data_IF_662777221832
#
_entry.id   IF_662777221832
#
_cell.length_a   1.000
_cell.length_b   1.000
_cell.length_c   1.000
_cell.angle_alpha   90.00
_cell.angle_beta   90.00
_cell.angle_gamma   90.00
#
_symmetry.space_group_name_H-M   'P 1'
#
loop_
_entity.id
_entity.type
_entity.pdbx_description
1 polymer ?
#
# COMPACT_ATOMS: atom_id res chain seq x y z
N UNK A 1 -11.47 0.39 5.83
CA UNK A 1 -12.32 0.09 7.43
C UNK A 1 -11.55 1.40 8.28
N UNK A 2 -12.83 1.41 9.12
CA UNK A 2 -12.50 2.83 9.95
C UNK A 2 -11.64 2.60 11.60
N UNK A 3 -10.43 2.97 11.54
CA UNK A 3 -9.87 3.45 13.20
C UNK A 3 -11.10 2.58 14.15
N UNK A 4 -10.30 1.54 14.65
CA UNK A 4 -11.29 1.07 15.51
C UNK A 4 -11.66 1.72 16.93
N UNK A 5 -12.38 1.85 17.86
CA UNK A 5 -13.07 2.69 18.99
C UNK A 5 -11.43 2.62 19.83
N UNK A 6 -10.67 1.29 19.93
CA UNK A 6 -9.51 1.11 20.75
C UNK A 6 -8.06 1.58 20.41
N UNK A 7 -8.45 1.96 18.99
CA UNK A 7 -7.36 2.45 18.26
C UNK A 7 -7.17 4.15 18.28
N UNK A 8 -8.51 4.66 18.32
CA UNK A 8 -9.23 6.26 18.58
C UNK A 8 -8.93 6.87 19.86
N UNK A 9 -8.55 5.73 20.98
CA UNK A 9 -8.51 5.98 22.10
C UNK A 9 -7.34 5.89 23.31
N UNK A 10 -6.51 5.19 21.56
CA UNK A 10 -4.99 4.92 21.86
C UNK A 10 -4.81 3.64 23.11
N UNK A 11 -6.24 3.21 23.13
CA UNK A 11 -5.78 1.19 23.78
C UNK A 11 -5.34 0.54 22.65
N UNK A 12 -5.18 0.54 21.67
CA UNK A 12 -4.46 -0.12 20.48
C UNK A 12 -3.80 0.92 19.36
N UNK A 13 -2.45 -0.04 18.79
CA UNK A 13 -1.91 0.62 18.22
C UNK A 13 -2.55 0.87 16.61
N UNK A 14 -1.98 1.64 15.92
CA UNK A 14 -2.84 2.13 14.46
C UNK A 14 -1.84 1.05 13.26
N UNK A 15 -2.20 0.39 12.91
CA UNK A 15 -1.43 -0.25 11.82
C UNK A 15 -0.99 0.70 10.92
N UNK A 16 0.11 0.87 10.48
CA UNK A 16 1.06 1.78 9.65
C UNK A 16 2.16 1.45 9.32
N UNK A 17 2.12 0.01 9.69
CA UNK A 17 3.49 -0.37 8.77
C UNK A 17 2.92 -1.31 7.30
N UNK A 18 3.45 -0.76 6.00
CA UNK A 18 3.32 -2.08 4.78
C UNK A 18 4.23 -3.61 5.56
N UNK A 19 2.89 -4.56 5.07
CA UNK A 19 3.30 -5.69 5.34
C UNK A 19 4.00 -6.20 4.36
N UNK A 20 5.20 -6.18 3.86
CA UNK A 20 6.14 -6.79 2.52
C UNK A 20 6.51 -8.49 3.06
N UNK A 21 7.29 -8.85 4.38
CA UNK A 21 7.73 -9.82 4.65
C UNK A 21 7.03 -10.70 5.63
N UNK A 22 5.58 -10.40 5.76
CA UNK A 22 4.91 -10.73 6.77
C UNK A 22 3.17 -10.45 6.39
N UNK A 23 2.00 -11.39 7.19
CA UNK A 23 1.04 -11.13 6.92
C UNK A 23 0.53 -11.06 8.20
N UNK A 24 -0.25 -10.16 8.97
CA UNK A 24 -1.09 -10.28 10.18
C UNK A 24 -2.09 -10.81 10.13
N UNK A 25 -2.99 -11.43 11.26
CA UNK A 25 -3.89 -12.24 11.41
C UNK A 25 -5.55 -11.34 10.74
N UNK A 26 -5.02 -9.59 10.51
CA UNK A 26 -6.30 -8.94 10.03
C UNK A 26 -6.18 -9.05 8.81
N UNK A 27 -5.32 -9.02 8.02
CA UNK A 27 -5.18 -9.20 6.54
C UNK A 27 -5.42 -10.71 6.07
N UNK A 28 -5.06 -11.72 6.56
CA UNK A 28 -5.47 -13.02 6.51
C UNK A 28 -6.65 -13.43 6.62
N UNK A 29 -7.39 -12.70 7.71
CA UNK A 29 -8.73 -13.23 7.86
C UNK A 29 -9.46 -12.60 6.87
N UNK A 30 -9.07 -10.59 6.24
CA UNK A 30 -10.14 -10.65 5.36
C UNK A 30 -9.95 -10.92 4.05
N UNK A 31 -8.70 -11.81 3.76
CA UNK A 31 -8.41 -11.63 2.56
C UNK A 31 -9.36 -13.42 2.72
N UNK A 32 -9.84 -14.20 3.42
CA UNK A 32 -10.24 -15.44 3.49
C UNK A 32 -11.91 -14.89 3.24
N UNK A 33 -12.26 -13.73 3.88
CA UNK A 33 -13.75 -13.42 3.91
C UNK A 33 -13.75 -13.46 2.32
N UNK A 34 -13.09 -12.29 2.00
CA UNK A 34 -13.45 -12.18 0.71
C UNK A 34 -13.58 -13.66 -0.22
N UNK A 35 -13.13 -14.13 -0.33
CA UNK A 35 -12.64 -15.74 -1.30
C UNK A 35 -13.94 -16.58 -0.37
N UNK A 36 -14.73 -16.10 0.83
CA UNK A 36 -15.69 -16.67 1.40
C UNK A 36 -16.84 -16.19 0.41
N UNK A 37 -17.18 -15.03 0.57
CA UNK A 37 -18.15 -14.52 -0.22
C UNK A 37 -18.19 -14.28 -1.69
N UNK A 38 -17.17 -14.19 -2.66
CA UNK A 38 -16.46 -14.56 -3.96
C UNK A 38 -17.16 -15.80 -4.27
N UNK A 39 -15.92 -16.80 -3.81
CA UNK A 39 -15.77 -17.84 -4.28
C UNK A 39 -17.43 -18.78 -3.05
N UNK A 40 -16.63 -19.41 -2.21
CA UNK A 40 -17.09 -20.54 -1.40
C UNK A 40 -18.52 -20.54 -1.69
N UNK A 41 -19.57 -19.49 -1.11
CA UNK A 41 -21.04 -18.70 -0.89
C UNK A 41 -21.47 -18.32 -2.26
N UNK A 42 -20.92 -18.84 -3.37
CA UNK A 42 -21.49 -18.54 -4.65
C UNK A 42 -22.32 -19.41 -5.02
N UNK A 43 -23.38 -19.43 -5.59
CA UNK A 43 -24.36 -20.16 -5.97
C UNK A 43 -23.92 -21.10 -7.56
N UNK A 44 -23.91 -22.89 -6.89
CA UNK A 44 -23.36 -24.06 -7.60
C UNK A 44 -21.97 -23.77 -7.62
N UNK A 45 -21.18 -23.53 -6.23
CA UNK A 45 -19.82 -23.79 -5.52
C UNK A 45 -19.94 -25.02 -5.05
N UNK A 46 -20.55 -24.90 -4.00
CA UNK A 46 -20.74 -26.41 -2.92
C UNK A 46 -21.62 -27.55 -3.48
N UNK A 47 -22.52 -26.99 -3.83
CA UNK A 47 -23.79 -27.99 -4.33
C UNK A 47 -24.40 -27.23 -5.74
N UNK A 48 -24.66 -27.53 -6.94
CA UNK A 48 -25.11 -27.99 -7.89
C UNK A 48 -26.52 -27.58 -7.83
N UNK A 49 -27.55 -27.40 -8.25
CA UNK A 49 -29.18 -27.28 -9.00
C UNK A 49 -29.80 -28.29 -8.29
N UNK A 50 -29.40 -29.39 -8.33
CA UNK A 50 -29.77 -30.97 -8.23
C UNK A 50 -29.71 -31.42 -6.30
N UNK A 51 -28.72 -30.80 -5.99
CA UNK A 51 -27.98 -30.99 -4.49
C UNK A 51 -26.71 -31.67 -4.38
N UNK A 52 -26.06 -31.85 -5.17
CA UNK A 52 -25.14 -32.98 -6.03
C UNK A 52 -23.83 -31.87 -5.93
N UNK A 53 -23.12 -32.56 -6.05
CA UNK A 53 -21.45 -31.73 -5.16
C UNK A 53 -20.93 -30.62 -6.69
N UNK A 54 -20.87 -29.71 -6.53
CA UNK A 54 -21.05 -28.06 -6.82
C UNK A 54 -19.78 -28.33 -7.64
N UNK A 55 -18.75 -27.23 -8.53
CA UNK A 55 -18.17 -26.59 -8.62
C UNK A 55 -16.56 -26.69 -7.75
N UNK A 56 -17.28 -27.05 -6.90
CA UNK A 56 -16.03 -27.23 -5.59
C UNK A 56 -15.50 -28.24 -5.89
N UNK A 57 -15.67 -29.57 -6.79
CA UNK A 57 -14.99 -31.08 -7.32
C UNK A 57 -14.11 -30.59 -8.11
N UNK A 58 -14.16 -30.13 -9.37
CA UNK A 58 -13.59 -29.82 -10.28
C UNK A 58 -12.61 -28.70 -9.76
N UNK A 59 -12.27 -27.45 -9.28
CA UNK A 59 -11.73 -26.71 -7.84
C UNK A 59 -10.99 -27.46 -7.35
N UNK A 60 -11.08 -28.61 -6.37
CA UNK A 60 -10.80 -29.38 -5.62
C UNK A 60 -9.45 -30.50 -7.33
N UNK A 61 -9.96 -30.88 -7.88
CA UNK A 61 -8.79 -31.74 -8.42
C UNK A 61 -8.06 -30.65 -8.68
N UNK A 62 -8.40 -29.42 -9.77
CA UNK A 62 -7.24 -28.89 -9.94
C UNK A 62 -6.32 -27.83 -8.59
N UNK A 63 -6.85 -28.11 -7.56
CA UNK A 63 -5.98 -27.44 -6.55
C UNK A 63 -5.14 -28.30 -6.20
N UNK A 64 -5.55 -29.98 -6.20
CA UNK A 64 -4.75 -31.14 -5.86
C UNK A 64 -3.81 -31.15 -6.52
N UNK A 65 -4.31 -31.35 -7.87
CA UNK A 65 -3.09 -31.83 -8.93
C UNK A 65 -2.19 -30.55 -9.12
N UNK A 66 -2.45 -29.28 -8.88
CA UNK A 66 -1.68 -27.97 -9.53
C UNK A 66 -0.93 -27.20 -8.34
N UNK A 67 -1.23 -26.83 -7.66
CA UNK A 67 -1.25 -26.23 -6.34
C UNK A 67 -0.52 -26.90 -5.31
N UNK A 68 -1.22 -28.14 -4.98
CA UNK A 68 -0.55 -28.70 -3.88
C UNK A 68 0.15 -30.14 -4.48
N UNK A 69 0.38 -30.45 -5.55
CA UNK A 69 1.08 -31.39 -5.97
C UNK A 69 0.88 -32.81 -5.60
N UNK A 70 -0.18 -32.83 -4.81
CA UNK A 70 -0.66 -34.19 -4.65
C UNK A 70 -1.54 -35.08 -5.67
N UNK A 71 -1.36 -36.82 -5.06
CA UNK A 71 -2.55 -37.53 -5.61
C UNK A 71 -3.79 -36.99 -5.67
N UNK A 72 -4.43 -36.76 -6.80
CA UNK A 72 -5.95 -36.71 -6.96
C UNK A 72 -6.60 -37.89 -6.17
N UNK A 73 -6.42 -38.87 -5.60
CA UNK A 73 -7.05 -40.13 -4.79
C UNK A 73 -6.69 -39.66 -3.55
N UNK A 74 -6.24 -39.19 -3.40
CA UNK A 74 -6.13 -38.36 -1.58
C UNK A 74 -7.13 -36.72 -1.05
N UNK A 75 -7.35 -36.43 -2.15
CA UNK A 75 -8.25 -35.41 -2.10
C UNK A 75 -9.39 -35.67 -1.01
N UNK A 76 -10.19 -35.20 0.27
CA UNK A 76 -11.21 -35.76 0.26
C UNK A 76 -12.40 -35.86 -0.03
N UNK A 77 -13.33 -36.56 0.06
CA UNK A 77 -14.53 -36.94 -0.24
C UNK A 77 -15.41 -35.96 -0.02
N UNK A 78 -16.46 -35.23 -0.81
CA UNK A 78 -17.50 -34.32 -0.39
C UNK A 78 -16.95 -32.79 -0.12
N UNK A 79 -17.86 -31.74 -1.07
CA UNK A 79 -16.89 -30.24 -0.94
C UNK A 79 -17.01 -30.40 0.44
N UNK A 80 -17.65 -30.14 1.36
CA UNK A 80 -17.51 -29.61 2.93
C UNK A 80 -15.98 -30.33 3.48
N UNK A 81 -15.50 -31.22 3.22
CA UNK A 81 -14.45 -31.73 3.59
C UNK A 81 -13.22 -31.26 2.81
N UNK A 82 -13.25 -31.42 1.35
CA UNK A 82 -12.60 -30.32 0.53
C UNK A 82 -12.26 -29.29 1.64
N UNK A 83 -13.31 -28.05 1.59
CA UNK A 83 -13.04 -26.61 1.82
C UNK A 83 -12.61 -26.68 3.33
N UNK A 84 -12.68 -27.69 4.51
CA UNK A 84 -12.60 -27.82 5.37
C UNK A 84 -10.57 -28.07 5.24
N UNK A 85 -10.05 -28.60 4.67
CA UNK A 85 -8.66 -28.63 4.07
C UNK A 85 -7.89 -27.29 3.29
N UNK A 86 -8.62 -26.78 2.68
CA UNK A 86 -8.93 -25.37 1.70
C UNK A 86 -8.33 -24.56 2.94
N UNK A 87 -9.50 -24.33 4.19
CA UNK A 87 -9.29 -23.61 5.23
C UNK A 87 -7.93 -24.19 5.96
N UNK A 88 -8.13 -25.35 6.54
CA UNK A 88 -6.76 -25.24 7.24
C UNK A 88 -5.23 -25.23 6.80
N UNK A 89 -4.85 -25.42 5.79
CA UNK A 89 -3.55 -24.88 4.71
C UNK A 89 -4.20 -23.19 5.21
N UNK A 90 -5.05 -22.72 4.47
CA UNK A 90 -4.68 -21.48 4.17
C UNK A 90 -4.25 -20.37 5.44
N UNK A 91 -5.25 -20.90 7.02
CA UNK A 91 -4.25 -20.37 8.23
C UNK A 91 -3.45 -20.74 8.69
N UNK A 92 -2.93 -22.02 8.25
CA UNK A 92 -1.63 -22.50 8.72
C UNK A 92 -0.38 -22.26 8.21
N UNK A 93 -0.72 -22.43 6.56
CA UNK A 93 0.39 -22.07 5.63
C UNK A 93 1.68 -20.19 5.99
N UNK A 94 2.93 -20.53 5.81
CA UNK A 94 3.56 -19.43 5.93
C UNK A 94 2.89 -18.50 5.11
N UNK A 95 3.10 -17.04 5.39
CA UNK A 95 2.52 -15.90 4.99
C UNK A 95 2.61 -15.55 3.04
N UNK A 96 3.42 -15.98 2.73
CA UNK A 96 3.95 -15.83 1.15
C UNK A 96 3.04 -17.02 0.41
N UNK A 97 2.82 -18.46 0.90
CA UNK A 97 1.89 -19.18 0.74
C UNK A 97 0.59 -18.87 0.05
N UNK A 98 -0.23 -17.82 0.98
CA UNK A 98 -1.39 -17.33 0.95
C UNK A 98 -1.32 -16.66 -0.19
N UNK A 99 -0.80 -15.89 -0.56
CA UNK A 99 -0.64 -15.21 -1.50
C UNK A 99 -0.19 -16.36 -2.90
N UNK A 100 0.66 -17.02 -2.87
CA UNK A 100 0.52 -18.18 -4.07
C UNK A 100 -0.75 -18.33 -4.33
N UNK A 101 -1.41 -19.07 -2.91
CA UNK A 101 -2.62 -19.84 -3.19
C UNK A 101 -3.94 -18.42 -3.76
N UNK A 102 -3.83 -17.39 -3.58
CA UNK A 102 -4.52 -16.46 -4.20
C UNK A 102 -4.41 -16.09 -5.55
N UNK A 103 -2.98 -16.39 -5.56
CA UNK A 103 -2.87 -16.38 -7.28
C UNK A 103 -3.58 -17.78 -8.11
N UNK A 104 -3.36 -18.61 -7.70
CA UNK A 104 -4.18 -19.92 -7.72
C UNK A 104 -5.69 -19.74 -8.17
N UNK A 105 -6.26 -19.04 -6.74
CA UNK A 105 -7.20 -19.17 -7.40
C UNK A 105 -7.72 -18.38 -7.94
N UNK A 106 -7.43 -16.93 -8.34
CA UNK A 106 -7.74 -15.71 -9.27
C UNK A 106 -7.66 -16.60 -10.58
N UNK A 107 -6.74 -16.68 -10.37
CA UNK A 107 -6.10 -17.43 -11.97
C UNK A 107 -6.96 -19.13 -12.37
N UNK A 108 -7.48 -19.63 -11.96
CA UNK A 108 -8.35 -20.15 -11.92
C UNK A 108 -10.09 -19.91 -11.87
N UNK A 109 -10.55 -18.98 -11.62
CA UNK A 109 -11.83 -18.22 -11.88
C UNK A 109 -11.47 -16.80 -12.67
N UNK A 110 -10.65 -16.49 -12.90
CA UNK A 110 -10.61 -15.20 -14.02
C UNK A 110 -11.72 -14.05 -13.85
N UNK A 111 -12.28 -13.88 -12.53
CA UNK A 111 -12.89 -12.82 -12.40
C UNK A 111 -12.30 -11.50 -11.52
N UNK A 112 -13.06 -10.83 -12.57
CA UNK A 112 -12.71 -9.43 -12.61
C UNK A 112 -12.87 -8.87 -11.10
N UNK A 113 -14.53 -9.17 -10.96
CA UNK A 113 -14.93 -9.32 -9.64
C UNK A 113 -14.28 -9.13 -8.27
N UNK A 114 -13.37 -10.71 -8.31
CA UNK A 114 -12.75 -11.32 -7.45
C UNK A 114 -11.37 -10.80 -7.38
N UNK A 115 -11.03 -9.92 -8.43
CA UNK A 115 -9.74 -9.34 -8.45
C UNK A 115 -9.69 -8.24 -7.84
N UNK A 116 -10.56 -7.22 -8.10
CA UNK A 116 -11.13 -6.11 -7.15
C UNK A 116 -11.34 -6.13 -5.93
N UNK A 117 -12.24 -7.35 -5.79
CA UNK A 117 -11.78 -7.31 -4.20
C UNK A 117 -10.92 -8.02 -3.24
N UNK A 118 -10.29 -8.65 -3.88
CA UNK A 118 -8.82 -9.12 -3.38
C UNK A 118 -8.11 -8.01 -3.23
N UNK A 119 -8.20 -7.00 -4.46
CA UNK A 119 -6.97 -5.97 -4.33
C UNK A 119 -7.72 -4.86 -3.23
N UNK A 120 -9.13 -4.17 -2.84
CA UNK A 120 -9.79 -3.96 -1.81
C UNK A 120 -9.29 -4.19 -0.22
N UNK A 121 -8.97 -5.82 -0.80
CA UNK A 121 -8.67 -5.89 0.67
C UNK A 121 -7.04 -5.73 0.87
N UNK A 122 -6.12 -6.00 0.05
CA UNK A 122 -4.91 -5.81 -0.23
C UNK A 122 -4.26 -4.53 0.15
N UNK A 123 -4.92 -3.13 -0.53
CA UNK A 123 -5.05 -2.02 -0.51
C UNK A 123 -5.41 -1.46 1.62
N UNK A 124 -6.40 -2.37 1.86
CA UNK A 124 -7.75 -1.97 2.86
C UNK A 124 -6.83 -2.54 4.10
N UNK A 125 -5.58 -3.33 4.01
CA UNK A 125 -4.96 -4.23 5.53
C UNK A 125 -3.29 -3.83 4.97
N UNK A 126 -2.88 -2.81 3.89
CA UNK A 126 -1.72 -2.16 4.14
C UNK A 126 -0.73 -3.34 3.64
N UNK A 127 -1.38 -4.34 2.92
CA UNK A 127 -0.14 -5.26 2.23
C UNK A 127 0.57 -4.56 0.95
N UNK A 128 1.92 -4.65 1.18
CA UNK A 128 2.62 -4.66 0.14
C UNK A 128 2.73 -4.91 -1.17
N UNK A 129 1.30 -5.94 -1.72
CA UNK A 129 1.32 -6.44 -2.80
C UNK A 129 -0.35 -6.46 -3.19
N UNK A 130 -0.07 -6.36 -4.91
CA UNK A 130 -1.69 -6.37 -5.82
C UNK A 130 -1.55 -7.56 -6.38
N UNK A 131 -3.02 -7.79 -6.59
CA UNK A 131 -3.50 -8.80 -7.80
C UNK A 131 -3.40 -7.79 -9.25
N UNK A 132 -2.64 -8.22 -10.02
CA UNK A 132 -2.17 -7.65 -11.30
C UNK A 132 -2.55 -8.87 -12.63
N UNK A 133 -3.23 -9.25 -13.83
CA UNK A 133 -3.07 -10.09 -14.70
C UNK A 133 -3.39 -11.24 -14.08
N UNK A 134 -3.78 -11.89 -12.73
CA UNK A 134 -4.03 -12.97 -12.16
C UNK A 134 -2.75 -13.14 -11.25
N UNK A 135 -1.92 -12.52 -10.97
CA UNK A 135 -0.43 -12.26 -10.57
C UNK A 135 -0.76 -11.63 -9.57
N UNK A 136 0.08 -12.02 -8.45
CA UNK A 136 0.26 -11.12 -6.91
C UNK A 136 1.66 -10.58 -7.39
N UNK A 137 2.02 -9.11 -7.22
CA UNK A 137 2.93 -8.40 -7.76
C UNK A 137 3.14 -7.45 -6.54
N UNK A 138 4.09 -6.66 -6.16
CA UNK A 138 5.02 -5.94 -5.46
C UNK A 138 3.98 -4.67 -5.80
N UNK A 139 3.67 -4.12 -5.17
CA UNK A 139 2.89 -2.80 -5.21
C UNK A 139 4.36 -1.47 -4.83
N UNK A 140 4.74 -2.22 -3.87
CA UNK A 140 5.72 -0.75 -2.98
C UNK A 140 7.04 -2.11 -3.92
N UNK A 141 7.79 -1.38 -4.40
CA UNK A 141 9.46 -1.32 -4.81
C UNK A 141 9.92 -1.34 -3.15
N UNK A 142 10.61 -2.61 -2.86
CA UNK A 142 11.35 -2.65 -1.33
C UNK A 142 12.11 -1.52 -1.15
N UNK A 143 12.54 -0.72 -1.97
CA UNK A 143 13.17 0.54 -2.08
C UNK A 143 12.56 1.53 -1.95
N UNK A 144 11.67 1.77 -2.33
CA UNK A 144 10.55 2.50 -1.36
C UNK A 144 10.14 2.80 -0.16
N UNK A 145 10.03 1.32 0.47
CA UNK A 145 9.76 1.34 1.80
C UNK A 145 11.20 1.59 2.46
N UNK A 146 12.10 0.97 1.77
CA UNK A 146 13.51 1.50 2.73
C UNK A 146 13.82 3.06 2.45
N UNK A 147 13.37 3.44 1.57
CA UNK A 147 13.49 5.00 1.64
C UNK A 147 13.08 5.76 2.14
N UNK A 148 11.16 5.39 3.06
CA UNK A 148 10.58 5.77 3.41
C UNK A 148 10.88 5.16 5.09
N UNK A 149 11.43 4.41 5.17
CA UNK A 149 11.83 4.36 6.55
C UNK A 149 13.36 5.12 7.35
N UNK A 150 14.27 4.88 6.33
CA UNK A 150 15.34 5.97 6.16
C UNK A 150 15.21 7.13 6.65
N UNK A 151 13.94 7.67 5.71
CA UNK A 151 13.53 9.19 6.09
C UNK A 151 13.01 9.34 7.89
N UNK A 152 11.56 8.74 8.13
CA UNK A 152 10.94 8.61 8.90
C UNK A 152 12.33 8.45 9.60
N UNK A 153 13.35 7.30 9.99
CA UNK A 153 13.98 6.68 11.35
C UNK A 153 14.69 7.76 11.54
N UNK A 154 15.41 9.15 10.94
CA UNK A 154 16.22 9.51 10.63
C UNK A 154 15.82 10.82 12.11
N UNK A 155 16.88 10.56 13.16
CA UNK A 155 16.44 11.10 14.54
C UNK A 155 16.83 13.07 14.37
N UNK A 156 17.73 13.55 13.51
CA UNK A 156 18.12 14.24 13.46
C UNK A 156 17.61 15.67 12.42
N UNK A 157 16.63 15.16 11.99
CA UNK A 157 16.10 16.43 11.29
C UNK A 157 14.60 15.52 12.04
N UNK A 158 13.81 16.69 13.13
CA UNK A 158 12.11 16.06 13.78
C UNK A 158 11.35 16.16 13.24
N UNK A 159 11.48 17.87 11.97
CA UNK A 159 9.97 18.46 11.19
C UNK A 159 9.94 17.37 9.99
N UNK A 160 11.29 17.19 9.29
CA UNK A 160 10.99 16.15 8.05
C UNK A 160 10.61 14.65 8.76
N UNK A 161 10.93 14.06 9.77
CA UNK A 161 9.99 12.93 10.32
C UNK A 161 8.61 13.07 10.19
N UNK A 162 8.06 14.43 11.48
CA UNK A 162 6.78 14.18 11.36
C UNK A 162 5.55 14.84 10.41
N UNK A 163 6.57 15.68 9.55
CA UNK A 163 5.46 15.36 7.90
C UNK A 163 5.75 14.60 7.61
N UNK A 164 6.80 13.52 6.80
CA UNK A 164 6.87 12.59 6.19
C UNK A 164 5.72 11.20 7.06
N UNK A 165 5.41 11.29 7.96
CA UNK A 165 5.02 10.35 9.05
C UNK A 165 3.42 10.81 8.72
N UNK A 166 2.86 12.15 9.05
CA UNK A 166 1.94 12.87 8.28
C UNK A 166 1.58 12.59 7.29
N UNK A 167 2.22 12.64 6.24
CA UNK A 167 2.01 12.36 4.65
C UNK A 167 1.13 10.60 4.72
N UNK A 168 2.45 10.43 4.98
CA UNK A 168 1.78 8.81 5.05
C UNK A 168 0.83 8.04 5.73
N UNK A 169 0.53 8.96 6.68
CA UNK A 169 -1.08 8.36 7.80
C UNK A 169 -2.66 9.23 6.84
N UNK A 170 -2.13 10.09 6.26
CA UNK A 170 -3.20 10.65 5.65
C UNK A 170 -3.25 10.10 4.06
N UNK A 171 -2.38 9.59 3.53
CA UNK A 171 -2.16 8.78 2.57
C UNK A 171 -2.88 7.66 2.43
N UNK A 172 -2.73 7.11 3.49
CA UNK A 172 -2.95 5.46 4.13
C UNK A 172 -4.09 5.35 4.78
N UNK A 173 -4.91 6.50 5.16
CA UNK A 173 -6.14 6.61 5.91
C UNK A 173 -7.65 5.58 5.05
N UNK A 174 -7.91 4.07 5.34
CA UNK A 174 -8.61 3.61 4.24
C UNK A 174 -10.35 4.43 4.72
N UNK A 175 -10.63 5.25 5.35
CA UNK A 175 -11.78 5.74 5.63
C UNK A 175 -12.00 6.82 4.44
N UNK A 176 -11.03 7.72 4.24
CA UNK A 176 -11.14 9.02 4.05
C UNK A 176 -9.54 9.58 3.81
N UNK A 177 -9.12 8.95 3.10
CA UNK A 177 -7.71 9.54 2.74
C UNK A 177 -7.77 10.24 1.81
N UNK A 178 -6.81 11.33 2.56
CA UNK A 178 -6.85 12.67 2.24
C UNK A 178 -5.40 13.01 1.12
N UNK A 179 -5.28 12.67 -0.24
CA UNK A 179 -4.20 12.20 -0.66
C UNK A 179 -4.06 14.31 -1.16
N UNK A 180 -4.74 14.75 -0.82
CA UNK A 180 -4.38 16.68 -1.03
C UNK A 180 -3.61 16.84 -0.01
N UNK A 181 -4.21 16.47 1.41
CA UNK A 181 -2.99 17.03 2.65
C UNK A 181 -1.99 16.04 2.37
N UNK A 182 -1.89 14.66 2.15
CA UNK A 182 -0.73 14.03 1.90
C UNK A 182 0.70 14.79 0.93
N UNK A 183 0.19 15.20 0.16
CA UNK A 183 1.00 16.09 -0.83
C UNK A 183 1.56 17.20 -0.41
N UNK A 184 0.71 17.87 0.27
CA UNK A 184 0.96 19.19 1.01
C UNK A 184 1.83 19.10 2.09
N UNK A 185 1.86 17.58 3.23
CA UNK A 185 3.00 17.18 4.21
C UNK A 185 4.16 17.07 3.87
N UNK A 186 4.29 15.99 2.29
CA UNK A 186 5.53 15.59 1.56
C UNK A 186 6.20 16.71 1.15
N UNK A 187 5.33 17.90 0.99
CA UNK A 187 6.14 18.79 0.30
C UNK A 187 6.97 20.21 1.59
N UNK A 188 6.18 19.64 2.79
CA UNK A 188 6.38 20.28 3.60
C UNK A 188 7.48 19.63 4.84
N UNK A 189 8.17 18.33 4.49
CA UNK A 189 9.08 17.55 4.86
C UNK A 189 10.39 18.19 4.07
N UNK A 190 9.99 18.37 2.89
CA UNK A 190 11.18 19.10 2.06
C UNK A 190 11.26 20.37 2.40
N UNK A 191 10.26 21.72 2.23
CA UNK A 191 10.50 22.55 3.06
C UNK A 191 11.55 22.80 4.59
N UNK A 192 10.85 21.72 5.60
CA UNK A 192 11.92 21.36 6.90
C UNK A 192 12.97 21.26 6.43
N UNK A 193 13.34 20.66 5.57
CA UNK A 193 14.54 19.81 5.65
C UNK A 193 15.37 20.89 4.90
N UNK A 194 15.00 21.64 3.75
CA UNK A 194 15.54 22.54 2.98
C UNK A 194 16.26 23.95 4.61
N UNK A 195 15.26 24.43 4.96
CA UNK A 195 15.35 25.47 6.28
C UNK A 195 16.04 24.95 6.96
N UNK A 196 16.12 24.07 7.38
CA UNK A 196 17.26 23.11 8.16
C UNK A 196 19.08 23.17 8.08
N UNK A 197 19.04 23.04 6.56
CA UNK A 197 20.02 22.86 6.02
C UNK A 197 21.05 24.55 5.52
N UNK A 198 20.05 25.31 5.83
CA UNK A 198 20.24 26.68 5.49
C UNK A 198 20.14 27.60 6.39
N UNK A 199 19.77 26.92 7.82
CA UNK A 199 20.00 27.97 8.61
C UNK A 199 18.71 29.20 8.44
N UNK A 200 18.07 28.85 7.79
CA UNK A 200 16.81 29.57 7.49
C UNK A 200 14.95 29.55 7.80
N UNK A 201 15.31 29.77 8.90
CA UNK A 201 13.73 29.23 9.56
C UNK A 201 12.65 29.50 9.06
N UNK A 202 12.25 30.88 8.34
CA UNK A 202 11.37 31.62 7.63
C UNK A 202 11.55 31.80 6.59
N UNK A 203 12.37 30.80 5.49
CA UNK A 203 12.99 30.93 3.97
C UNK A 203 11.21 30.51 3.55
N UNK A 204 10.54 31.08 2.29
CA UNK A 204 10.29 29.87 1.34
C UNK A 204 10.84 28.77 0.93
N UNK A 205 10.44 27.97 0.42
CA UNK A 205 11.20 26.34 -0.12
C UNK A 205 12.18 27.06 -1.38
N UNK A 206 11.24 28.36 -2.47
CA UNK A 206 11.89 28.59 -3.51
C UNK A 206 13.66 29.25 -2.88
N UNK A 207 13.56 29.99 -1.58
CA UNK A 207 15.06 30.27 -0.98
C UNK A 207 15.87 29.68 -0.59
N UNK A 208 14.88 28.96 0.25
CA UNK A 208 15.58 27.71 1.16
C UNK A 208 16.76 26.80 -0.10
N UNK A 209 16.05 26.54 -1.34
CA UNK A 209 16.44 25.52 -2.69
C UNK A 209 17.36 26.56 -3.50
N UNK A 210 17.16 27.63 -3.56
CA UNK A 210 18.54 28.81 -3.84
C UNK A 210 19.52 28.43 -2.74
N UNK A 211 19.36 28.52 -1.76
CA UNK A 211 20.74 28.52 -0.70
C UNK A 211 21.23 27.13 -0.57
N UNK A 212 20.39 26.29 -0.99
CA UNK A 212 21.08 25.19 -1.17
C UNK A 212 21.50 24.93 -2.18
N UNK A 213 21.58 25.35 -3.52
CA UNK A 213 22.22 25.07 -4.60
C UNK A 213 24.23 25.99 -4.36
N UNK A 214 23.93 26.74 -3.56
CA UNK A 214 25.17 27.36 -2.98
C UNK A 214 26.23 26.46 -2.60
N UNK A 215 25.52 26.34 -1.12
CA UNK A 215 26.16 25.40 -0.60
C UNK A 215 26.62 23.83 -0.20
N UNK A 216 25.34 23.59 -0.80
CA UNK A 216 25.17 21.68 -1.06
C UNK A 216 25.36 21.35 -2.57
N UNK A 217 25.99 22.29 -3.86
CA UNK A 217 26.18 21.80 -4.98
C UNK A 217 25.13 20.76 -5.76
N UNK A 218 24.23 21.78 -5.43
CA UNK A 218 23.07 20.57 -6.56
C UNK A 218 23.03 21.29 -7.85
N UNK A 219 22.75 20.24 -8.69
CA UNK A 219 22.63 20.96 -10.18
C UNK A 219 21.49 22.20 -10.18
N UNK A 220 21.77 22.82 -10.77
CA UNK A 220 20.68 24.07 -11.36
C UNK A 220 19.58 23.75 -11.63
N UNK A 221 19.41 22.59 -12.55
CA UNK A 221 18.26 21.99 -13.73
C UNK A 221 17.33 21.23 -12.53
N UNK A 222 17.91 20.29 -11.45
CA UNK A 222 17.47 19.99 -10.49
C UNK A 222 16.90 20.28 -9.29
N UNK A 223 17.14 21.70 -8.99
CA UNK A 223 16.61 22.66 -7.74
C UNK A 223 15.55 22.85 -9.02
N UNK A 224 15.47 23.55 -10.06
CA UNK A 224 14.60 23.75 -11.29
C UNK A 224 13.36 23.31 -11.27
N UNK A 225 13.66 21.74 -11.32
CA UNK A 225 12.68 20.46 -11.49
C UNK A 225 11.73 21.07 -10.29
N UNK A 226 12.65 20.81 -8.73
CA UNK A 226 11.88 20.95 -7.61
C UNK A 226 11.34 22.15 -7.50
N UNK A 227 11.15 22.87 -7.70
CA UNK A 227 10.72 24.87 -8.03
C UNK A 227 9.22 24.41 -8.74
N UNK A 228 9.33 23.85 -10.05
CA UNK A 228 8.42 23.35 -10.48
C UNK A 228 7.18 22.67 -9.58
N UNK A 229 7.88 21.56 -9.08
CA UNK A 229 6.84 20.31 -8.40
C UNK A 229 6.16 21.33 -7.56
N UNK A 230 6.95 22.43 -6.66
CA UNK A 230 6.25 22.78 -5.77
C UNK A 230 5.36 23.75 -5.88
N UNK A 231 6.09 24.63 -7.64
CA UNK A 231 4.71 25.57 -8.30
C UNK A 231 3.36 25.21 -8.28
N UNK A 232 3.62 23.81 -8.85
CA UNK A 232 2.48 22.69 -9.28
C UNK A 232 1.54 22.71 -8.04
N UNK A 233 1.84 22.39 -6.94
CA UNK A 233 1.29 22.62 -5.54
C UNK A 233 1.04 23.54 -5.20
N UNK A 234 1.25 25.07 -5.13
CA UNK A 234 1.08 25.86 -4.79
C UNK A 234 0.23 26.73 -5.50
N UNK A 235 0.31 26.48 -6.34
CA UNK A 235 -0.52 27.43 -7.29
C UNK A 235 -1.75 27.74 -7.26
N UNK A 236 -2.76 28.82 -7.26
CA UNK A 236 -4.16 29.28 -6.89
C UNK A 236 -5.26 28.13 -7.72
N UNK A 237 -4.26 27.40 -8.71
CA UNK A 237 -5.61 26.27 -9.42
C UNK A 237 -4.58 25.07 -9.00
N UNK A 238 -3.83 25.05 -8.30
CA UNK A 238 -2.71 23.80 -7.74
C UNK A 238 -3.27 23.22 -6.25
N UNK A 239 -2.76 21.97 -5.82
CA UNK A 239 -3.49 21.32 -4.92
C UNK A 239 -2.91 21.87 -3.51
N UNK A 240 -2.74 23.33 -3.36
CA UNK A 240 -3.35 24.12 -1.28
C UNK A 240 -4.45 24.70 -2.17
N UNK A 241 -4.45 25.65 -3.03
CA UNK A 241 -5.22 26.64 -3.13
C UNK A 241 -6.49 26.31 -3.69
N UNK A 242 -6.76 25.16 -4.56
CA UNK A 242 -8.23 24.91 -5.40
C UNK A 242 -9.13 24.66 -4.04
N UNK A 243 -10.30 25.25 -3.86
CA UNK A 243 -11.15 25.15 -2.73
C UNK A 243 -12.45 24.83 -3.64
N UNK A 244 -12.72 24.79 -4.51
CA UNK A 244 -14.36 24.93 -5.36
C UNK A 244 -14.48 23.95 -6.70
N UNK A 245 -12.84 23.88 -7.48
CA UNK A 245 -13.11 22.63 -8.63
C UNK A 245 -11.66 21.47 -8.57
N UNK A 246 -12.24 20.42 -7.71
CA UNK A 246 -11.66 19.03 -7.70
C UNK A 246 -10.31 19.45 -9.23
N UNK A 247 -9.10 19.50 -8.82
CA UNK A 247 -8.55 18.19 -9.78
C UNK A 247 -8.31 17.31 -9.31
N UNK A 248 -8.54 15.96 -10.08
CA UNK A 248 -8.87 14.52 -9.43
C UNK A 248 -7.78 14.26 -8.90
N UNK A 249 -7.37 14.55 -7.91
CA UNK A 249 -6.31 13.78 -7.32
C UNK A 249 -6.25 12.33 -6.84
N UNK A 250 -5.57 11.76 -7.26
CA UNK A 250 -5.52 10.47 -7.02
C UNK A 250 -4.36 9.91 -6.19
N UNK A 251 -4.79 8.70 -5.84
CA UNK A 251 -3.52 7.93 -4.80
C UNK A 251 -2.51 7.39 -5.34
N UNK A 252 -2.43 7.62 -7.08
CA UNK A 252 -1.02 7.38 -7.78
C UNK A 252 -0.34 8.77 -7.78
N UNK A 253 -0.97 10.26 -8.18
CA UNK A 253 -0.55 11.61 -7.32
C UNK A 253 0.22 11.57 -6.06
N UNK A 254 -0.80 11.32 -4.97
CA UNK A 254 0.12 11.08 -3.66
C UNK A 254 1.15 10.36 -3.79
N UNK A 255 0.98 9.24 -3.63
CA UNK A 255 2.41 8.36 -3.95
C UNK A 255 3.74 9.00 -4.44
N UNK A 256 2.92 9.54 -5.62
CA UNK A 256 4.18 10.35 -6.46
C UNK A 256 4.86 11.11 -5.58
N UNK A 257 4.38 12.08 -4.98
CA UNK A 257 4.85 13.14 -4.65
C UNK A 257 5.42 12.76 -3.12
N UNK A 258 4.61 11.75 -1.93
CA UNK A 258 5.36 10.71 -0.96
C UNK A 258 6.97 10.45 -1.07
N UNK A 259 6.72 10.00 -2.55
CA UNK A 259 8.30 9.21 -2.97
C UNK A 259 9.15 9.90 -3.08
N UNK A 260 8.98 10.80 -4.41
CA UNK A 260 9.63 11.81 -4.81
C UNK A 260 10.19 13.12 -3.66
N UNK A 261 9.15 13.53 -2.74
CA UNK A 261 9.73 13.83 -1.90
C UNK A 261 10.95 13.12 -1.07
N UNK A 262 10.56 11.92 -0.42
CA UNK A 262 11.06 11.37 0.26
C UNK A 262 12.77 11.17 0.10
N UNK A 263 12.62 10.54 -1.37
CA UNK A 263 13.68 10.64 -2.73
C UNK A 263 14.60 11.81 -2.10
N UNK A 264 13.77 12.83 -2.23
CA UNK A 264 14.94 14.11 -2.51
C UNK A 264 15.47 14.46 -1.24
N UNK A 265 14.39 14.44 0.32
CA UNK A 265 15.34 14.56 1.05
C UNK A 265 16.52 13.66 1.98
N UNK A 266 16.38 12.65 1.31
CA UNK A 266 17.47 11.55 1.51
C UNK A 266 18.71 11.88 0.37
N UNK A 267 18.46 12.32 -0.53
CA UNK A 267 19.31 12.42 -1.83
C UNK A 267 20.38 14.25 -0.87
N UNK A 268 19.76 14.86 -0.25
CA UNK A 268 19.64 16.39 0.17
C UNK A 268 20.49 16.19 1.42
N UNK A 269 20.06 14.98 2.35
CA UNK A 269 20.93 14.57 3.75
C UNK A 269 22.36 14.04 3.29
N UNK A 270 22.10 12.91 2.04
CA UNK A 270 23.97 12.23 1.45
C UNK A 270 24.52 13.41 0.61
N UNK A 271 23.98 14.44 0.65
CA UNK A 271 24.81 15.39 0.03
C UNK A 271 25.36 16.35 0.93
N UNK A 272 24.87 16.61 2.53
CA UNK A 272 25.21 17.68 3.18
C UNK A 272 25.82 16.77 5.06
N UNK A 273 25.69 15.53 4.59
CA UNK A 273 25.96 14.25 5.73
C UNK A 273 27.70 14.32 5.40
N UNK A 274 28.71 14.96 5.52
CA UNK A 274 30.35 14.50 5.55
C UNK A 274 30.56 13.62 6.62
#
# INVERSE_FOLDING_TARGET
MPKTFGQRKGLKPIKVMIQTDSMDSDLKNALWNVLTVEVWYKKGFMHDSDGDVGNIWQFGVALWANYFNLPIDEMPRGGNAIIKEIRNHFFNCSWFEVYEFLEFVVGYFERESLTKEVNSVLEQELSGYRCVGGVISDITNPQEIEMLEEAVGDSDFPGVRAHLQRALELFSDRKNPDYRNSIKESISAVESLARALTELPKATLGDALKQVEITNNIHPALKDSFLKLYGYTSDEQGIRHAMLDEPNITAADARYFLLSCTSFVNYLKAKTRK
#
